data_IF_076237319235
#
_entry.id   IF_076237319235
#
_cell.length_a   1.000
_cell.length_b   1.000
_cell.length_c   1.000
_cell.angle_alpha   90.00
_cell.angle_beta   90.00
_cell.angle_gamma   90.00
#
_symmetry.space_group_name_H-M   'P 1'
#
loop_
_entity.id
_entity.type
_entity.pdbx_description
1 polymer ?
#
# COMPACT_ATOMS: atom_id res chain seq x y z
N UNK A 1 -9.40 13.52 20.69
CA UNK A 1 -9.02 13.30 19.52
C UNK A 1 -7.64 13.76 19.66
N UNK A 2 -6.81 13.44 18.68
CA UNK A 2 -5.29 13.58 18.25
C UNK A 2 -4.98 14.90 17.74
N UNK A 3 -3.91 15.70 17.94
CA UNK A 3 -3.59 17.00 17.19
C UNK A 3 -2.82 16.59 15.91
N UNK A 4 -2.92 17.46 14.74
CA UNK A 4 -2.61 17.39 13.60
C UNK A 4 -1.25 17.63 13.61
N UNK A 5 -1.43 19.06 14.28
CA UNK A 5 0.24 20.22 14.47
C UNK A 5 1.02 19.25 15.61
N UNK A 6 0.25 18.64 16.37
CA UNK A 6 1.34 18.16 17.17
C UNK A 6 2.15 16.89 17.14
N UNK A 7 1.21 15.63 16.32
CA UNK A 7 1.72 14.50 15.42
C UNK A 7 2.59 14.83 14.17
N UNK A 8 2.85 16.03 13.34
CA UNK A 8 3.48 16.68 12.66
C UNK A 8 4.73 17.08 13.56
N UNK A 9 4.43 17.62 14.43
CA UNK A 9 5.63 18.24 14.98
C UNK A 9 6.72 17.07 15.60
N UNK A 10 6.00 15.73 16.15
CA UNK A 10 6.20 14.63 16.81
C UNK A 10 7.53 13.79 15.79
N UNK A 11 6.66 13.35 14.52
CA UNK A 11 7.44 12.92 13.18
C UNK A 11 8.02 14.00 12.91
N UNK A 12 8.07 15.27 12.79
CA UNK A 12 9.38 15.39 12.10
C UNK A 12 10.47 15.39 12.91
N UNK A 13 10.33 15.56 14.56
CA UNK A 13 11.56 15.76 15.82
C UNK A 13 12.11 14.27 15.66
N UNK A 14 11.12 13.12 15.08
CA UNK A 14 11.75 11.73 15.43
C UNK A 14 12.24 11.29 14.04
N UNK A 15 12.26 11.72 12.83
CA UNK A 15 12.68 11.70 11.35
C UNK A 15 14.13 12.27 11.45
N UNK A 16 14.30 12.77 12.55
CA UNK A 16 15.38 13.58 11.68
C UNK A 16 17.23 12.76 12.80
N UNK A 17 16.33 11.65 13.90
CA UNK A 17 17.76 11.01 14.38
C UNK A 17 17.51 9.58 13.24
N UNK A 18 17.03 9.70 12.20
CA UNK A 18 16.82 8.33 11.14
C UNK A 18 16.46 8.40 10.08
N UNK A 19 16.75 9.78 9.83
CA UNK A 19 16.32 10.27 7.98
C UNK A 19 16.79 9.47 7.10
N UNK A 20 18.21 9.74 7.13
CA UNK A 20 18.77 8.58 6.12
C UNK A 20 18.55 7.16 5.98
N UNK A 21 18.36 6.37 7.08
CA UNK A 21 17.99 5.19 6.65
C UNK A 21 16.66 5.62 6.36
N UNK A 22 15.70 5.46 7.04
CA UNK A 22 14.34 5.68 6.31
C UNK A 22 14.25 6.24 4.96
N UNK A 23 15.10 7.23 4.61
CA UNK A 23 15.42 7.92 3.01
C UNK A 23 15.32 6.47 2.24
N UNK A 24 16.42 5.30 2.56
CA UNK A 24 16.81 4.70 1.73
C UNK A 24 15.77 3.24 1.73
N UNK A 25 15.49 2.96 2.87
CA UNK A 25 14.23 2.03 3.15
C UNK A 25 12.98 2.21 1.88
N UNK A 26 12.98 3.30 2.26
CA UNK A 26 11.42 4.47 0.83
C UNK A 26 11.81 4.20 -0.46
N UNK A 27 13.77 4.03 -0.17
CA UNK A 27 13.93 4.23 -1.77
C UNK A 27 13.57 2.70 -2.09
N UNK A 28 13.80 1.58 -1.21
CA UNK A 28 13.70 0.64 -1.86
C UNK A 28 12.40 -0.12 -1.94
N UNK A 29 11.48 0.40 -1.14
CA UNK A 29 10.20 0.15 -1.19
C UNK A 29 9.52 0.65 -2.59
N UNK A 30 10.22 1.92 -2.89
CA UNK A 30 9.49 2.40 -3.80
C UNK A 30 10.09 1.90 -4.94
N UNK A 31 10.96 1.33 -4.97
CA UNK A 31 11.22 0.91 -6.38
C UNK A 31 10.79 -1.07 -6.38
N UNK A 32 10.16 -1.60 -5.28
CA UNK A 32 9.62 -2.68 -5.54
C UNK A 32 8.21 -2.51 -5.62
N UNK A 33 7.69 -1.22 -5.30
CA UNK A 33 6.29 -0.76 -5.82
C UNK A 33 6.22 -0.08 -7.11
N UNK A 34 6.96 0.38 -7.45
CA UNK A 34 7.14 1.01 -8.86
C UNK A 34 6.80 -0.30 -9.45
N UNK A 35 7.58 -0.90 -9.88
CA UNK A 35 7.79 -2.46 -10.48
C UNK A 35 6.12 -3.32 -10.42
N UNK A 36 5.66 -3.37 -9.52
CA UNK A 36 4.33 -3.42 -9.49
C UNK A 36 3.69 -2.67 -10.57
N UNK A 37 3.67 -1.14 -10.09
CA UNK A 37 3.02 -0.37 -10.98
C UNK A 37 3.16 -0.04 -12.73
N UNK A 38 4.20 -0.40 -12.66
CA UNK A 38 4.47 -0.61 -14.20
C UNK A 38 3.66 -2.10 -14.66
N UNK A 39 3.45 -2.95 -14.11
CA UNK A 39 2.61 -4.23 -14.91
C UNK A 39 1.61 -3.87 -14.61
N UNK A 40 0.63 -3.12 -13.51
CA UNK A 40 -0.62 -2.57 -13.43
C UNK A 40 -1.11 -1.29 -14.75
N UNK A 41 -0.15 -0.63 -15.51
CA UNK A 41 -0.84 0.22 -16.55
C UNK A 41 -0.39 -0.43 -17.81
N UNK A 42 0.43 -1.74 -18.08
CA UNK A 42 0.33 -2.83 -19.22
C UNK A 42 -1.05 -3.79 -18.95
N UNK A 43 -1.54 -4.30 -18.05
CA UNK A 43 -2.63 -4.49 -17.47
C UNK A 43 -3.99 -3.79 -18.19
N UNK A 44 -3.87 -2.29 -17.43
CA UNK A 44 -4.90 -1.48 -17.93
C UNK A 44 -5.15 -1.54 -19.26
N UNK A 45 -3.57 -1.02 -20.52
CA UNK A 45 -3.67 -0.85 -21.25
C UNK A 45 -4.16 -1.95 -22.28
N UNK A 46 -3.72 -3.32 -21.96
CA UNK A 46 -4.16 -4.19 -22.47
C UNK A 46 -5.88 -4.57 -22.31
N UNK A 47 -6.14 -4.43 -21.69
CA UNK A 47 -7.65 -4.46 -21.38
C UNK A 47 -8.44 -3.25 -21.95
N UNK A 48 -8.01 -2.24 -22.30
CA UNK A 48 -8.41 -1.13 -22.52
C UNK A 48 -8.53 -1.22 -24.39
N UNK A 49 -7.51 -2.17 -24.82
CA UNK A 49 -7.21 -2.85 -26.12
C UNK A 49 -8.37 -3.60 -26.67
N UNK A 50 -8.37 -5.09 -25.92
CA UNK A 50 -9.18 -6.21 -25.69
C UNK A 50 -11.06 -5.52 -25.70
N UNK A 51 -11.09 -4.51 -24.49
CA UNK A 51 -12.75 -4.01 -24.44
C UNK A 51 -12.54 -3.06 -25.83
N UNK A 52 -11.87 -2.50 -25.97
CA UNK A 52 -12.05 -1.17 -27.66
C UNK A 52 -12.69 -2.76 -28.49
N UNK A 53 -11.02 -3.44 -29.06
CA UNK A 53 -11.93 -4.02 -29.80
C UNK A 53 -12.81 -4.99 -30.01
N UNK A 54 -12.84 -5.97 -28.82
CA UNK A 54 -14.16 -7.03 -28.42
C UNK A 54 -15.82 -6.56 -28.54
N UNK A 55 -15.50 -4.86 -28.40
CA UNK A 55 -16.96 -4.07 -28.12
C UNK A 55 -17.26 -3.47 -29.86
N UNK A 56 -15.93 -2.59 -30.34
CA UNK A 56 -16.25 -1.63 -31.73
C UNK A 56 -16.20 -3.23 -32.82
N UNK A 57 -15.25 -4.54 -32.42
CA UNK A 57 -15.38 -5.35 -34.19
C UNK A 57 -17.16 -5.95 -33.73
N UNK A 58 -17.02 -6.31 -31.98
CA UNK A 58 -18.78 -6.56 -31.71
C UNK A 58 -19.58 -5.97 -32.65
N UNK A 59 -20.06 -4.64 -32.15
CA UNK A 59 -21.25 -3.79 -32.27
C UNK A 59 -21.12 -3.32 -34.36
N UNK A 60 -20.16 -2.90 -34.51
CA UNK A 60 -19.36 -2.72 -35.77
C UNK A 60 -19.91 -3.64 -37.18
N UNK A 61 -19.73 -4.79 -36.79
CA UNK A 61 -18.83 -6.05 -37.86
C UNK A 61 -19.75 -7.00 -37.56
N UNK A 62 -20.90 -6.98 -37.02
CA UNK A 62 -22.01 -8.64 -36.77
C UNK A 62 -21.19 -9.69 -35.98
N UNK A 63 -20.05 -9.16 -34.62
CA UNK A 63 -19.18 -10.48 -34.47
C UNK A 63 -19.61 -11.81 -34.03
N UNK A 64 -21.07 -12.77 -34.62
CA UNK A 64 -21.21 -13.60 -35.37
C UNK A 64 -21.26 -14.35 -36.63
N UNK A 65 -21.61 -13.65 -37.56
CA UNK A 65 -22.14 -14.05 -38.52
C UNK A 65 -21.08 -13.75 -39.67
N UNK A 66 -19.84 -13.00 -39.71
CA UNK A 66 -18.54 -12.81 -40.57
C UNK A 66 -18.12 -14.58 -40.63
N UNK A 67 -18.08 -14.51 -42.13
CA UNK A 67 -17.37 -16.30 -41.75
C UNK A 67 -15.59 -15.77 -41.29
N UNK A 68 -15.48 -17.18 -41.00
CA UNK A 68 -13.84 -16.56 -40.20
C UNK A 68 -12.93 -16.88 -41.17
N UNK A 69 -12.24 -15.58 -41.43
CA UNK A 69 -11.72 -14.90 -42.43
C UNK A 69 -10.21 -15.40 -41.65
N UNK A 70 -8.95 -15.96 -42.26
CA UNK A 70 -7.86 -15.70 -41.82
C UNK A 70 -7.59 -14.18 -41.27
N UNK A 71 -7.34 -14.17 -39.61
CA UNK A 71 -6.87 -12.99 -39.26
C UNK A 71 -5.27 -12.20 -39.78
N UNK A 72 -5.48 -11.14 -40.80
CA UNK A 72 -4.21 -10.59 -41.32
C UNK A 72 -2.97 -10.63 -40.27
N UNK A 73 -1.83 -11.20 -40.89
CA UNK A 73 -0.67 -10.59 -39.53
C UNK A 73 -0.42 -9.91 -38.75
N UNK A 74 -0.86 -8.17 -39.06
CA UNK A 74 -0.74 -7.57 -38.10
C UNK A 74 -1.68 -7.55 -36.82
N UNK A 75 -2.86 -8.14 -37.32
CA UNK A 75 -3.87 -8.29 -36.08
C UNK A 75 -3.42 -9.59 -35.32
N UNK A 76 -2.73 -10.54 -35.76
CA UNK A 76 -2.57 -11.89 -34.92
C UNK A 76 -0.79 -11.34 -33.97
N UNK A 77 -0.29 -10.33 -34.61
CA UNK A 77 1.04 -9.64 -33.76
C UNK A 77 0.16 -8.70 -32.74
N UNK A 78 -0.36 -8.01 -32.64
CA UNK A 78 -0.91 -6.98 -32.02
C UNK A 78 -1.62 -7.72 -30.75
N UNK A 79 -2.55 -8.65 -30.97
CA UNK A 79 -3.84 -9.41 -30.07
C UNK A 79 -2.33 -10.55 -29.23
N UNK A 80 -1.40 -10.86 -29.84
CA UNK A 80 0.10 -11.34 -29.01
C UNK A 80 0.63 -10.61 -28.35
N UNK A 81 0.82 -9.46 -28.63
CA UNK A 81 1.32 -8.21 -27.38
C UNK A 81 0.62 -7.55 -26.62
N UNK A 82 -0.53 -7.85 -27.12
CA UNK A 82 -1.34 -7.09 -25.79
C UNK A 82 -1.86 -8.65 -25.00
N UNK A 83 -1.59 -10.02 -24.96
CA UNK A 83 -1.49 -10.87 -24.90
C UNK A 83 -0.57 -11.06 -23.46
N UNK A 84 0.44 -11.09 -24.63
CA UNK A 84 1.89 -10.57 -23.25
C UNK A 84 1.67 -9.83 -22.22
N UNK A 85 1.05 -8.53 -22.74
CA UNK A 85 0.78 -7.12 -21.70
C UNK A 85 -0.06 -7.70 -20.62
N UNK A 86 -1.15 -8.27 -20.58
CA UNK A 86 -1.77 -8.82 -19.98
C UNK A 86 -1.42 -9.75 -18.70
N UNK A 87 -0.51 -10.72 -19.30
CA UNK A 87 0.05 -11.60 -18.69
C UNK A 87 1.23 -11.32 -17.74
N UNK A 88 1.56 -9.60 -18.45
CA UNK A 88 2.88 -9.51 -17.46
C UNK A 88 2.15 -8.71 -16.10
N UNK A 89 0.66 -7.95 -16.52
CA UNK A 89 0.04 -7.55 -15.48
C UNK A 89 -0.46 -8.46 -14.34
N UNK A 90 -0.61 -9.40 -14.53
CA UNK A 90 -1.14 -10.52 -13.54
C UNK A 90 0.04 -11.27 -12.48
N UNK A 91 1.38 -11.38 -13.33
CA UNK A 91 2.50 -11.27 -12.36
C UNK A 91 3.08 -10.28 -11.47
N UNK A 92 2.51 -8.79 -11.71
CA UNK A 92 2.36 -7.67 -11.48
C UNK A 92 1.48 -7.78 -10.27
N UNK A 93 0.08 -7.90 -10.22
CA UNK A 93 -0.71 -8.19 -9.02
C UNK A 93 -0.14 -9.47 -8.05
N UNK A 94 0.65 -10.50 -8.27
CA UNK A 94 1.39 -11.70 -7.76
C UNK A 94 2.41 -10.75 -6.82
N UNK A 95 3.41 -10.13 -7.52
CA UNK A 95 3.92 -9.42 -7.33
C UNK A 95 3.55 -8.32 -5.83
N UNK A 96 2.26 -8.02 -6.03
CA UNK A 96 1.95 -6.58 -5.18
C UNK A 96 1.56 -7.89 -3.89
N UNK A 97 1.08 -9.29 -4.00
CA UNK A 97 0.15 -9.94 -2.89
C UNK A 97 1.57 -10.33 -2.30
N UNK A 98 2.36 -10.87 -2.91
CA UNK A 98 3.26 -11.62 -2.36
C UNK A 98 4.47 -10.88 -1.79
N UNK A 99 4.94 -10.03 -1.97
CA UNK A 99 6.49 -9.30 -1.59
C UNK A 99 5.47 -7.73 -1.14
N UNK A 100 5.04 -6.66 -2.17
CA UNK A 100 4.82 -5.22 -1.98
C UNK A 100 4.29 -5.25 -0.74
N UNK A 101 3.19 -6.00 -0.19
CA UNK A 101 2.57 -5.76 0.57
C UNK A 101 3.10 -6.54 2.11
N UNK A 102 3.54 -7.64 2.17
CA UNK A 102 4.38 -7.79 3.12
C UNK A 102 5.59 -6.74 3.68
N UNK A 103 6.04 -6.25 2.45
CA UNK A 103 7.23 -5.39 2.75
C UNK A 103 6.60 -3.80 3.47
N UNK A 104 5.08 -3.81 2.80
CA UNK A 104 4.36 -2.59 3.52
C UNK A 104 4.43 -2.72 4.98
N UNK A 105 4.37 -3.76 5.41
CA UNK A 105 3.92 -4.38 7.09
C UNK A 105 5.23 -3.93 7.47
N UNK A 106 6.71 -4.38 6.78
CA UNK A 106 7.91 -3.98 7.51
C UNK A 106 8.14 -2.76 7.71
N UNK A 107 8.30 -2.11 6.33
CA UNK A 107 7.96 -0.61 6.69
C UNK A 107 7.08 0.10 7.49
N UNK A 108 5.83 0.08 7.79
CA UNK A 108 5.25 0.21 9.41
C UNK A 108 6.28 -0.22 10.17
N UNK A 109 6.67 -1.24 10.25
CA UNK A 109 7.37 -1.84 11.64
C UNK A 109 9.17 -0.93 12.18
N UNK A 110 9.30 -0.64 10.69
CA UNK A 110 11.00 0.17 10.84
C UNK A 110 10.46 1.71 11.68
N UNK A 111 9.14 2.73 11.19
CA UNK A 111 8.96 2.95 11.71
C UNK A 111 8.58 3.77 13.09
N UNK A 112 7.71 2.44 13.12
CA UNK A 112 7.20 2.30 15.16
C UNK A 112 8.32 1.90 15.86
N UNK A 113 9.42 0.80 15.52
CA UNK A 113 10.43 0.66 16.39
C UNK A 113 11.29 1.96 16.44
N UNK A 114 12.01 2.26 14.67
CA UNK A 114 12.58 3.57 15.34
C UNK A 114 12.44 4.86 16.03
N UNK A 115 11.10 4.66 16.33
CA UNK A 115 10.52 5.67 16.71
C UNK A 115 10.50 5.80 18.64
N UNK A 116 10.32 4.06 18.64
CA UNK A 116 10.59 3.66 20.28
C UNK A 116 12.07 3.87 20.90
N UNK A 117 12.86 3.62 19.98
CA UNK A 117 14.38 3.19 19.66
C UNK A 117 14.93 4.71 19.95
N UNK A 118 14.46 5.74 19.23
CA UNK A 118 15.29 7.64 19.14
C UNK A 118 16.12 6.79 18.10
N UNK A 119 16.41 6.12 17.40
CA UNK A 119 17.39 5.39 16.40
C UNK A 119 17.04 4.80 15.28
N UNK A 120 17.98 4.17 14.38
CA UNK A 120 17.43 3.14 13.08
C UNK A 120 17.40 2.03 13.64
N UNK A 121 16.13 1.55 13.55
CA UNK A 121 15.84 -0.05 13.74
C UNK A 121 16.47 -0.88 12.55
N UNK A 122 17.07 -0.47 11.71
CA UNK A 122 17.57 -0.97 10.75
C UNK A 122 16.86 -1.61 9.26
N UNK A 123 17.19 -1.32 8.30
CA UNK A 123 16.67 -1.33 6.92
C UNK A 123 16.16 -2.75 6.21
N UNK A 124 16.82 -4.07 7.38
CA UNK A 124 16.39 -5.07 7.86
C UNK A 124 14.83 -5.72 8.07
N UNK A 125 14.47 -4.78 8.53
CA UNK A 125 12.96 -4.10 8.57
C UNK A 125 12.03 -4.72 7.64
N UNK A 126 12.56 -4.10 6.83
CA UNK A 126 11.96 -4.27 5.45
C UNK A 126 11.03 -5.96 4.69
N UNK A 127 11.99 -6.68 5.18
CA UNK A 127 12.37 -8.30 5.30
C UNK A 127 11.05 -8.75 6.27
N UNK A 128 10.87 -8.05 7.09
CA UNK A 128 10.14 -8.52 8.67
C UNK A 128 9.07 -9.60 8.71
N UNK A 129 8.30 -9.20 7.59
CA UNK A 129 6.94 -9.85 7.35
C UNK A 129 7.43 -11.32 6.59
N UNK A 130 8.23 -11.57 6.15
CA UNK A 130 8.97 -12.84 5.23
C UNK A 130 9.92 -13.52 6.74
N UNK A 131 10.18 -13.32 7.55
CA UNK A 131 10.68 -14.21 8.67
C UNK A 131 10.23 -14.61 10.04
N UNK A 132 9.07 -13.11 9.85
CA UNK A 132 8.22 -13.40 11.40
C UNK A 132 7.56 -14.42 11.17
N UNK A 133 7.93 -15.53 10.28
CA UNK A 133 7.15 -16.90 10.82
C UNK A 133 5.99 -17.16 10.91
N UNK A 134 5.08 -16.04 9.85
CA UNK A 134 3.39 -15.77 10.27
C UNK A 134 3.28 -15.26 8.87
N UNK A 135 4.29 -15.10 8.05
CA UNK A 135 4.54 -14.67 6.39
C UNK A 135 3.06 -14.44 5.76
N UNK A 136 2.31 -16.07 5.88
CA UNK A 136 1.45 -16.06 5.04
C UNK A 136 -0.11 -15.83 5.91
N UNK A 137 -0.08 -15.23 6.90
CA UNK A 137 -1.17 -14.98 7.66
C UNK A 137 -1.39 -13.08 7.36
N UNK A 138 0.05 -12.65 7.52
CA UNK A 138 0.54 -11.29 6.88
C UNK A 138 -0.24 -10.93 5.08
N UNK A 139 0.31 -11.96 4.47
CA UNK A 139 -0.01 -11.63 2.81
C UNK A 139 -1.61 -12.20 2.69
N UNK A 140 -2.04 -13.12 3.55
CA UNK A 140 -3.42 -13.09 3.77
C UNK A 140 -4.25 -11.70 4.00
N UNK A 141 -3.89 -11.83 5.26
CA UNK A 141 -4.69 -10.13 6.37
C UNK A 141 -4.82 -8.88 4.76
N UNK A 142 -3.41 -8.86 4.50
CA UNK A 142 -2.98 -7.64 3.73
C UNK A 142 -3.74 -7.63 2.42
N UNK A 143 -3.65 -9.14 1.59
CA UNK A 143 -4.84 -9.20 0.30
C UNK A 143 -6.08 -9.26 0.78
N UNK A 144 -6.95 -9.50 1.92
CA UNK A 144 -8.28 -9.25 2.14
C UNK A 144 -8.62 -8.20 2.28
N UNK A 145 -7.63 -7.05 2.89
CA UNK A 145 -7.73 -5.60 3.07
C UNK A 145 -7.84 -5.04 1.20
N UNK A 146 -7.12 -5.03 0.90
CA UNK A 146 -6.89 -4.81 -0.61
C UNK A 146 -8.04 -5.43 -1.33
N UNK A 147 -8.45 -6.25 -1.07
CA UNK A 147 -9.63 -7.16 -2.11
C UNK A 147 -11.16 -5.82 -1.19
N UNK A 148 -11.17 -6.31 0.47
CA UNK A 148 -12.33 -5.45 0.28
C UNK A 148 -12.05 -3.66 -0.35
N UNK A 149 -11.13 -3.03 0.52
CA UNK A 149 -10.95 -1.90 -0.81
C UNK A 149 -11.37 -1.86 -2.11
N UNK A 150 -11.09 -2.60 -3.03
CA UNK A 150 -11.23 -3.03 -4.59
C UNK A 150 -13.13 -2.96 -4.79
N UNK A 151 -13.59 -3.99 -3.43
CA UNK A 151 -15.13 -4.15 -3.81
C UNK A 151 -15.85 -3.07 -3.63
N UNK A 152 -15.37 -2.58 -2.18
CA UNK A 152 -15.49 -1.16 -2.38
C UNK A 152 -16.15 0.28 -2.83
N UNK A 153 -14.98 0.19 -3.85
CA UNK A 153 -14.32 0.95 -4.85
C UNK A 153 -14.94 0.34 -6.00
N UNK A 154 -15.15 -0.66 -6.15
CA UNK A 154 -15.91 -1.23 -7.41
C UNK A 154 -17.53 -1.03 -7.01
N UNK A 155 -18.37 -0.87 -6.27
CA UNK A 155 -19.66 -0.52 -5.76
C UNK A 155 -19.77 1.12 -6.09
N UNK A 156 -18.82 1.55 -5.81
CA UNK A 156 -18.40 2.69 -5.40
C UNK A 156 -17.13 3.67 -5.06
N UNK A 157 -16.94 4.58 -5.85
CA UNK A 157 -15.55 5.55 -5.53
C UNK A 157 -15.54 6.02 -4.19
N UNK A 158 -16.26 6.78 -3.87
CA UNK A 158 -16.64 7.48 -2.49
C UNK A 158 -16.09 6.45 -1.22
N UNK A 159 -17.17 5.51 -1.06
CA UNK A 159 -17.00 4.94 -0.33
C UNK A 159 -16.08 3.48 -0.53
N UNK A 160 -15.07 3.35 -1.07
CA UNK A 160 -13.77 2.75 -1.32
C UNK A 160 -12.36 3.87 -0.91
N UNK A 161 -12.48 5.09 -0.69
CA UNK A 161 -11.50 5.85 -0.35
C UNK A 161 -12.41 5.86 1.58
N UNK A 162 -13.20 5.82 2.08
CA UNK A 162 -13.47 6.24 3.19
C UNK A 162 -12.96 4.61 4.05
N UNK A 163 -13.55 3.41 3.23
CA UNK A 163 -12.33 1.95 3.48
C UNK A 163 -10.81 2.07 3.24
N UNK A 164 -10.43 2.60 2.39
CA UNK A 164 -8.81 3.09 2.62
C UNK A 164 -8.28 3.69 3.86
N UNK A 165 -9.14 4.71 4.39
CA UNK A 165 -8.88 5.25 5.61
C UNK A 165 -8.89 4.52 6.86
N UNK A 166 -10.23 3.42 6.57
CA UNK A 166 -10.48 2.88 7.83
C UNK A 166 -9.63 1.43 7.74
N UNK A 167 -9.25 1.08 6.62
CA UNK A 167 -8.00 -0.05 7.01
C UNK A 167 -6.33 0.47 7.09
N UNK A 168 -6.29 1.66 6.63
CA UNK A 168 -5.25 2.17 6.88
C UNK A 168 -4.06 1.69 8.17
N UNK A 169 -4.50 1.36 8.99
CA UNK A 169 -3.71 0.86 10.41
C UNK A 169 -3.27 -0.63 10.69
N UNK A 170 -4.45 -1.77 9.38
CA UNK A 170 -3.72 -3.45 9.66
C UNK A 170 -2.18 -3.38 9.31
N UNK A 171 -1.71 -2.38 8.35
CA UNK A 171 -0.26 -3.11 8.22
C UNK A 171 0.37 -2.74 9.48
N UNK A 172 0.12 -1.81 10.97
CA UNK A 172 0.35 -1.28 11.63
C UNK A 172 0.44 -2.25 12.86
N UNK A 173 -1.24 -2.74 12.58
CA UNK A 173 -0.95 -3.97 13.47
C UNK A 173 -0.35 -4.99 13.33
N UNK A 174 -0.62 -5.61 12.20
CA UNK A 174 0.32 -6.65 11.66
C UNK A 174 2.05 -6.77 11.95
N UNK A 175 2.60 -5.77 11.82
CA UNK A 175 3.94 -4.71 11.85
C UNK A 175 4.03 -5.45 13.45
N UNK A 176 3.26 -5.72 14.27
CA UNK A 176 3.12 -5.79 15.87
C UNK A 176 2.75 -7.35 16.47
N UNK A 177 1.96 -8.00 15.67
CA UNK A 177 1.14 -9.01 15.69
C UNK A 177 0.95 -9.75 14.62
N UNK A 178 1.88 -10.30 13.91
CA UNK A 178 2.39 -10.98 12.74
C UNK A 178 1.00 -12.39 12.72
N UNK A 179 0.93 -13.02 13.67
CA UNK A 179 0.21 -13.85 14.41
C UNK A 179 -1.44 -13.87 14.60
N UNK A 180 -1.65 -12.67 14.14
CA UNK A 180 -2.79 -12.12 14.66
C UNK A 180 -3.95 -12.60 13.83
N UNK A 181 -5.24 -13.26 14.26
CA UNK A 181 -6.51 -13.54 13.68
C UNK A 181 -7.09 -12.42 12.99
N UNK A 182 -7.41 -12.64 11.68
CA UNK A 182 -7.94 -11.71 10.40
C UNK A 182 -9.46 -10.69 10.97
N UNK A 183 -10.31 -11.48 12.00
CA UNK A 183 -11.45 -10.77 12.47
C UNK A 183 -11.00 -9.83 13.45
N UNK A 184 -9.84 -10.21 14.26
CA UNK A 184 -9.56 -9.12 15.68
C UNK A 184 -8.57 -7.53 14.79
N UNK A 185 -7.84 -8.09 13.73
CA UNK A 185 -6.99 -7.43 13.35
C UNK A 185 -8.41 -6.10 12.55
N UNK A 186 -8.88 -6.82 11.99
CA UNK A 186 -9.84 -5.82 11.01
C UNK A 186 -11.42 -5.09 12.34
N UNK A 187 -12.04 -6.01 13.06
CA UNK A 187 -11.98 -5.32 14.30
C UNK A 187 -11.18 -4.36 15.12
N UNK A 188 -9.77 -4.09 15.37
CA UNK A 188 -9.49 -3.13 15.96
C UNK A 188 -9.13 -1.91 15.31
N UNK A 189 -8.93 -2.27 14.13
CA UNK A 189 -8.52 -1.06 12.58
C UNK A 189 -9.78 -0.11 12.69
N UNK A 190 -10.84 -1.28 12.73
CA UNK A 190 -12.39 -0.39 12.90
C UNK A 190 -12.59 0.49 14.35
N UNK A 191 -12.32 -0.34 15.54
CA UNK A 191 -12.19 0.33 16.84
C UNK A 191 -11.31 1.71 16.67
N UNK A 192 -10.07 1.59 16.36
CA UNK A 192 -8.97 2.84 16.08
C UNK A 192 -9.71 3.64 15.24
N UNK A 193 -10.14 3.36 14.69
CA UNK A 193 -10.78 4.18 12.98
C UNK A 193 -12.04 5.09 13.60
N UNK A 194 -12.56 4.25 14.62
CA UNK A 194 -14.04 5.10 14.59
C UNK A 194 -13.85 6.37 15.06
N UNK A 195 -14.67 7.35 14.61
CA UNK A 195 -14.43 9.00 15.07
C UNK A 195 -13.09 9.43 14.40
N UNK A 196 -11.68 9.05 13.89
CA UNK A 196 -10.72 9.28 13.59
C UNK A 196 -10.26 9.06 12.03
N UNK A 197 -11.27 8.72 11.47
CA UNK A 197 -11.19 8.36 9.55
C UNK A 197 -11.37 9.75 9.14
N UNK A 198 -11.94 10.75 9.65
CA UNK A 198 -11.57 12.14 8.82
C UNK A 198 -10.79 13.37 9.21
N UNK A 199 -10.57 12.95 10.79
CA UNK A 199 -9.24 13.39 11.41
C UNK A 199 -7.96 12.95 10.05
N UNK A 200 -7.67 11.44 10.04
CA UNK A 200 -6.74 11.18 8.94
C UNK A 200 -7.16 11.71 7.62
N UNK A 201 -8.37 11.60 7.03
CA UNK A 201 -8.47 12.50 5.92
C UNK A 201 -7.36 13.99 5.81
N UNK A 202 -7.89 14.55 6.87
CA UNK A 202 -7.35 16.18 6.84
C UNK A 202 -5.91 16.03 7.23
N UNK A 203 -5.47 15.08 8.08
CA UNK A 203 -3.89 15.56 8.07
C UNK A 203 -3.43 15.12 6.80
N UNK A 204 -3.68 14.43 6.17
CA UNK A 204 -3.31 13.41 4.91
C UNK A 204 -3.35 14.88 3.82
N UNK A 205 -4.63 15.86 3.99
CA UNK A 205 -4.80 17.09 3.26
C UNK A 205 -3.71 18.16 3.42
N UNK A 206 -3.45 18.01 5.06
CA UNK A 206 -2.42 19.38 5.42
C UNK A 206 -1.21 19.18 4.96
N UNK A 207 -0.65 17.73 4.29
CA UNK A 207 0.45 17.76 3.17
C UNK A 207 -0.21 18.44 1.84
N UNK A 208 -0.76 18.78 1.18
CA UNK A 208 -0.87 19.02 -0.02
C UNK A 208 -0.55 20.34 -0.55
N UNK A 209 0.12 21.30 0.13
CA UNK A 209 1.40 22.09 0.01
C UNK A 209 2.95 21.25 -0.23
N UNK A 210 3.11 20.37 0.07
CA UNK A 210 4.05 19.50 0.18
C UNK A 210 4.10 18.75 -1.73
N UNK A 211 2.90 18.46 -1.79
CA UNK A 211 2.72 18.05 -3.24
C UNK A 211 2.80 18.53 -4.42
N UNK A 212 2.50 20.19 -4.03
CA UNK A 212 2.70 21.61 -5.22
C UNK A 212 4.21 21.35 -5.00
N UNK A 213 5.04 21.06 -3.82
CA UNK A 213 6.06 21.58 -3.92
C UNK A 213 7.04 20.09 -4.77
N UNK A 214 6.77 19.15 -4.46
CA UNK A 214 7.03 18.49 -5.09
C UNK A 214 6.85 18.00 -6.85
N UNK A 215 5.51 18.28 -7.53
CA UNK A 215 5.33 18.55 -8.89
C UNK A 215 6.39 19.81 -9.74
N UNK A 216 6.97 20.92 -8.76
CA UNK A 216 7.71 22.09 -9.37
C UNK A 216 9.20 21.16 -9.62
N UNK A 217 9.05 20.20 -9.05
CA UNK A 217 10.87 19.50 -9.08
C UNK A 217 10.72 18.05 -9.37
N UNK A 218 9.68 18.24 -10.70
CA UNK A 218 9.42 16.98 -11.51
C UNK A 218 9.60 15.53 -10.51
N UNK A 219 8.67 15.66 -9.63
CA UNK A 219 7.97 14.98 -8.24
C UNK A 219 9.20 14.33 -7.65
N UNK A 220 10.55 15.01 -7.91
CA UNK A 220 11.92 14.64 -6.92
C UNK A 220 11.38 14.65 -5.06
N UNK A 221 10.87 16.25 -5.18
CA UNK A 221 10.83 16.78 -3.78
C UNK A 221 9.94 15.68 -2.66
N UNK A 222 8.82 14.65 -4.03
CA UNK A 222 8.40 13.59 -3.20
C UNK A 222 9.20 12.60 -2.19
N UNK A 223 10.36 12.52 -2.61
CA UNK A 223 10.92 11.22 -2.52
C UNK A 223 12.03 11.67 -0.76
N UNK A 224 12.12 13.20 -1.05
CA UNK A 224 12.66 13.60 0.47
C UNK A 224 11.62 14.05 1.62
N UNK A 225 10.66 14.25 1.11
CA UNK A 225 9.01 14.16 1.77
C UNK A 225 8.65 13.19 2.52
N UNK A 226 8.00 12.10 2.08
CA UNK A 226 8.20 10.98 2.04
C UNK A 226 8.50 10.09 3.32
N UNK A 227 9.79 9.99 3.85
CA UNK A 227 10.68 9.99 5.44
C UNK A 227 9.15 10.52 6.11
N UNK A 228 9.36 11.17 6.18
CA UNK A 228 8.79 12.54 7.14
C UNK A 228 7.35 12.44 7.23
N UNK A 229 6.77 12.37 5.97
CA UNK A 229 5.05 11.74 6.22
C UNK A 229 5.15 10.31 6.85
N UNK A 230 5.73 9.60 6.38
CA UNK A 230 5.76 7.96 7.05
C UNK A 230 6.05 8.22 8.74
N UNK A 231 6.87 9.05 9.37
CA UNK A 231 7.48 8.97 10.49
C UNK A 231 5.80 9.83 11.34
N UNK A 232 5.61 10.70 10.70
CA UNK A 232 4.43 11.29 11.04
C UNK A 232 2.60 10.47 11.28
N UNK A 233 2.62 9.22 10.25
CA UNK A 233 1.96 8.78 10.61
C UNK A 233 2.00 7.89 11.39
N UNK A 234 3.54 7.17 11.51
CA UNK A 234 3.93 6.24 12.79
C UNK A 234 3.08 6.82 13.87
N UNK A 235 3.40 8.32 14.32
CA UNK A 235 2.82 8.99 15.31
C UNK A 235 1.29 9.03 15.81
N UNK A 236 0.61 8.75 14.15
CA UNK A 236 -1.22 9.05 14.38
C UNK A 236 -1.54 7.23 15.28
N UNK A 237 -0.70 6.64 14.37
CA UNK A 237 -1.01 5.21 14.82
C UNK A 237 -0.89 4.85 16.21
N UNK A 238 0.48 5.51 16.87
CA UNK A 238 0.82 5.55 18.58
C UNK A 238 -0.13 6.14 19.40
N UNK A 239 -0.95 7.08 18.88
CA UNK A 239 -2.13 7.56 19.04
C UNK A 239 -3.56 6.99 19.20
N UNK A 240 -3.71 6.13 18.11
CA UNK A 240 -4.84 5.60 18.03
C UNK A 240 -4.69 4.22 18.86
N UNK A 241 -3.35 3.53 18.44
CA UNK A 241 -3.46 2.26 19.11
C UNK A 241 -3.68 2.58 21.05
N UNK A 242 -3.73 3.29 21.62
CA UNK A 242 -4.18 3.47 22.58
C UNK A 242 -5.60 3.39 23.04
N UNK A 243 -6.46 2.91 22.21
CA UNK A 243 -7.84 2.84 22.49
C UNK A 243 -8.56 1.48 21.42
N UNK A 244 -7.62 0.67 21.10
CA UNK A 244 -7.92 -0.42 21.79
C UNK A 244 -8.27 -1.27 21.81
N UNK A 245 -9.17 -2.53 22.29
CA UNK A 245 -9.23 -3.74 23.22
C UNK A 245 -8.71 -4.40 22.58
N UNK A 246 -7.60 -4.61 21.30
CA UNK A 246 -7.15 -5.71 20.90
C UNK A 246 -5.39 -5.36 22.20
N UNK A 247 -5.06 -6.76 22.52
CA UNK A 247 -3.19 -6.61 23.20
C UNK A 247 -2.86 -6.82 22.06
N UNK A 248 -1.79 -5.26 21.97
CA UNK A 248 -0.54 -5.13 20.88
C UNK A 248 1.05 -5.47 21.49
N UNK A 249 1.31 -6.21 21.07
CA UNK A 249 2.69 -7.08 21.71
C UNK A 249 3.78 -5.44 21.62
N UNK A 250 3.42 -4.41 20.65
CA UNK A 250 4.53 -3.68 21.24
C UNK A 250 6.01 -4.09 19.82
N UNK A 251 6.74 -2.78 20.32
CA UNK A 251 7.77 -2.90 18.86
C UNK A 251 9.42 -3.25 20.04
N UNK A 252 9.47 -3.75 21.66
CA UNK A 252 10.33 -4.22 22.02
C UNK A 252 10.54 -5.82 21.72
N UNK A 253 11.85 -6.09 21.16
CA UNK A 253 11.81 -7.12 21.04
C UNK A 253 12.31 -7.82 22.53
N UNK A 254 11.82 -8.93 22.96
CA UNK A 254 12.12 -10.12 24.12
C UNK A 254 14.14 -9.93 24.04
N UNK A 255 15.20 -8.89 23.90
CA UNK A 255 15.84 -9.61 24.26
C UNK A 255 16.87 -9.86 25.20
N UNK A 256 15.78 -11.38 26.04
CA UNK A 256 16.69 -11.79 27.50
C UNK A 256 16.03 -13.20 26.56
N UNK A 257 17.16 -14.17 26.55
CA UNK A 257 17.16 -15.63 26.61
C UNK A 257 17.71 -16.24 25.59
N UNK A 258 19.30 -15.75 25.55
CA UNK A 258 20.13 -16.86 24.71
C UNK A 258 21.78 -16.72 25.91
#
# INVERSE_FOLDING_TARGET
MWSISEVKKRGWRQIGMYYWPAFLLLILFGIAARFENSMNIHMERAVYWIVQEGLVHGLLHGGLLHGFELPDFGYMAESFFYGVLALSGLVGIGIKIFIVNPMEVGCKRFFMESRELDRSAGIDRLLFAFISGSYLNVVKIMFLRDLFIALWTLLFVVPGIVKSYEYAMIPYILSENPEADQREVFAATKEMMQGNRFQLFVFFFSFIGWLFLGILFFGIGMLFINPYIRAAEAEVYSELRRHTGMYLNGFYEKQEEM
#
